data_IF_481029953462
#
_entry.id   IF_481029953462
#
_cell.length_a   1.000
_cell.length_b   1.000
_cell.length_c   1.000
_cell.angle_alpha   90.00
_cell.angle_beta   90.00
_cell.angle_gamma   90.00
#
_symmetry.space_group_name_H-M   'P 1'
#
loop_
_entity.id
_entity.type
_entity.pdbx_description
1 polymer ?
#
# COMPACT_ATOMS: atom_id res chain seq x y z
N UNK A 1 -15.10 12.84 14.81
CA UNK A 1 -16.01 11.92 13.80
C UNK A 1 -15.49 10.62 13.84
N UNK A 2 -14.95 9.78 14.20
CA UNK A 2 -14.28 8.35 14.36
C UNK A 2 -14.74 7.32 14.45
N UNK A 3 -15.92 6.51 13.48
CA UNK A 3 -16.85 5.73 13.11
C UNK A 3 -16.04 4.51 12.59
N UNK A 4 -15.98 4.76 11.44
CA UNK A 4 -15.56 4.08 10.45
C UNK A 4 -14.44 2.73 10.58
N UNK A 5 -13.01 3.78 11.36
CA UNK A 5 -12.05 2.84 11.39
C UNK A 5 -12.48 1.54 12.50
N UNK A 6 -12.97 1.14 13.58
CA UNK A 6 -12.95 0.35 14.31
C UNK A 6 -13.51 -1.02 13.82
N UNK A 7 -14.47 -1.25 12.68
CA UNK A 7 -14.86 -2.22 12.13
C UNK A 7 -13.55 -3.08 11.34
N UNK A 8 -12.57 -1.74 10.34
CA UNK A 8 -11.71 -2.48 9.37
C UNK A 8 -10.62 -2.86 10.51
N UNK A 9 -10.39 -2.10 11.79
CA UNK A 9 -9.32 -2.92 12.54
C UNK A 9 -9.67 -4.03 12.45
N UNK A 10 -11.35 -4.09 13.98
CA UNK A 10 -11.21 -5.70 14.19
C UNK A 10 -11.36 -6.67 13.28
N UNK A 11 -11.88 -6.10 11.86
CA UNK A 11 -11.81 -7.55 10.92
C UNK A 11 -10.50 -7.85 10.55
N UNK A 12 -9.10 -6.78 10.45
CA UNK A 12 -8.16 -7.13 10.36
C UNK A 12 -7.49 -8.36 11.85
N UNK A 13 -7.82 -7.82 12.98
CA UNK A 13 -7.44 -8.58 14.00
C UNK A 13 -8.32 -10.22 14.10
N UNK A 14 -9.51 -9.93 13.50
CA UNK A 14 -10.05 -11.46 13.40
C UNK A 14 -9.54 -12.39 12.32
N UNK A 15 -9.00 -11.45 11.01
CA UNK A 15 -8.30 -12.73 10.33
C UNK A 15 -6.74 -12.61 10.17
N UNK A 16 -6.46 -12.26 11.47
CA UNK A 16 -5.04 -12.50 12.34
C UNK A 16 -5.49 -13.43 13.28
N UNK A 17 -6.21 -13.49 13.95
CA UNK A 17 -6.23 -14.78 15.15
C UNK A 17 -6.88 -15.72 14.51
N UNK A 18 -7.56 -15.41 13.30
CA UNK A 18 -8.39 -17.08 12.92
C UNK A 18 -7.50 -18.16 12.71
N UNK A 19 -7.37 -19.61 12.68
CA UNK A 19 -7.03 -20.63 12.68
C UNK A 19 -6.65 -20.68 10.97
N UNK A 20 -7.84 -20.73 10.33
CA UNK A 20 -7.37 -21.40 9.04
C UNK A 20 -6.94 -19.99 8.33
N UNK A 21 -6.43 -18.83 8.44
CA UNK A 21 -6.07 -17.85 7.91
C UNK A 21 -4.37 -18.17 7.56
N UNK A 22 -3.98 -18.32 6.46
CA UNK A 22 -2.16 -18.60 6.11
C UNK A 22 -1.53 -17.60 6.62
N UNK A 23 -0.39 -18.13 6.88
CA UNK A 23 0.75 -17.06 7.42
C UNK A 23 1.55 -15.93 6.73
N UNK A 24 1.10 -16.13 5.56
CA UNK A 24 1.56 -14.82 4.52
C UNK A 24 0.41 -13.82 4.40
N UNK A 25 -1.35 -14.32 4.83
CA UNK A 25 -2.30 -13.84 4.74
C UNK A 25 -2.48 -12.96 6.28
N UNK A 26 -1.89 -13.62 6.81
CA UNK A 26 -2.13 -13.03 8.65
C UNK A 26 -0.89 -12.42 8.52
N UNK A 27 0.16 -12.19 8.04
CA UNK A 27 1.02 -11.13 8.20
C UNK A 27 0.90 -10.14 7.51
N UNK A 28 0.16 -10.02 5.72
CA UNK A 28 -0.12 -9.00 5.49
C UNK A 28 -1.30 -8.37 6.02
N UNK A 29 -2.46 -8.84 6.73
CA UNK A 29 -3.21 -8.54 7.19
C UNK A 29 -2.89 -7.66 8.68
N UNK A 30 -2.10 -8.05 9.56
CA UNK A 30 -0.72 -7.21 10.25
C UNK A 30 -0.16 -6.25 9.56
N UNK A 31 0.62 -6.21 8.74
CA UNK A 31 0.98 -5.36 7.74
C UNK A 31 0.45 -3.80 7.67
N UNK A 32 -0.93 -4.42 6.79
CA UNK A 32 -2.14 -3.10 6.95
C UNK A 32 -2.74 -2.49 8.37
N UNK A 33 -2.75 -3.66 9.60
CA UNK A 33 -3.33 -3.25 10.28
C UNK A 33 -2.48 -1.68 11.04
N UNK A 34 -1.45 -2.69 11.17
CA UNK A 34 0.19 -1.67 11.39
C UNK A 34 -0.64 -0.32 10.34
N UNK A 35 0.04 -0.19 9.38
CA UNK A 35 -0.05 1.01 8.52
C UNK A 35 -1.41 2.09 8.83
N UNK A 36 -2.76 1.41 9.25
CA UNK A 36 -4.05 2.17 9.39
C UNK A 36 -3.50 2.39 10.75
N UNK A 37 -2.95 1.54 11.76
CA UNK A 37 -2.96 2.44 13.16
C UNK A 37 -1.62 3.51 13.12
N UNK A 38 -0.73 3.68 12.22
CA UNK A 38 -0.22 4.68 11.96
C UNK A 38 -0.31 5.84 11.74
N UNK A 39 -1.04 5.72 11.15
CA UNK A 39 -2.22 7.23 10.09
C UNK A 39 -2.91 8.01 11.34
N UNK A 40 -2.96 7.12 12.46
CA UNK A 40 -3.85 7.97 13.44
C UNK A 40 -2.82 8.36 14.86
N UNK A 41 -2.19 9.90 15.09
CA UNK A 41 -1.35 10.15 15.55
C UNK A 41 -1.79 10.03 17.31
N UNK A 42 -3.11 9.92 17.61
CA UNK A 42 -3.26 9.89 19.21
C UNK A 42 -2.78 8.42 19.66
N UNK A 43 -2.59 7.09 18.52
CA UNK A 43 -2.19 6.44 19.59
C UNK A 43 -0.56 6.28 19.36
N UNK A 44 -0.10 6.91 18.73
CA UNK A 44 1.41 7.05 18.67
C UNK A 44 2.28 8.16 19.13
N UNK A 45 2.62 7.61 20.56
CA UNK A 45 4.12 9.15 21.12
C UNK A 45 4.92 9.06 20.69
N UNK A 46 6.11 9.85 21.02
CA UNK A 46 6.73 10.50 20.27
C UNK A 46 7.80 9.67 19.72
N UNK A 47 7.99 8.91 18.29
CA UNK A 47 9.08 8.33 18.08
C UNK A 47 9.98 8.69 18.14
N UNK A 48 11.02 8.25 18.96
CA UNK A 48 12.50 8.58 18.79
C UNK A 48 13.14 8.78 17.45
N UNK A 49 13.86 9.14 16.62
CA UNK A 49 14.78 9.05 15.99
C UNK A 49 15.45 7.87 15.13
N UNK A 50 15.52 7.04 15.91
CA UNK A 50 15.89 5.61 16.38
C UNK A 50 14.92 4.40 16.69
N UNK A 51 13.36 4.58 16.92
CA UNK A 51 12.41 3.55 16.99
C UNK A 51 12.09 3.21 15.71
N UNK A 52 13.16 1.40 15.59
CA UNK A 52 13.06 0.79 14.44
C UNK A 52 11.78 0.09 15.10
N UNK A 53 10.42 0.84 14.70
CA UNK A 53 9.06 -0.04 15.51
C UNK A 53 8.84 -1.80 15.54
N UNK A 54 8.30 -2.29 16.44
CA UNK A 54 7.71 -4.49 16.26
C UNK A 54 7.91 -4.36 15.40
N UNK A 55 7.44 -3.83 13.62
CA UNK A 55 8.16 -4.19 12.26
C UNK A 55 9.28 -4.54 12.20
N UNK A 56 9.99 -3.95 12.95
CA UNK A 56 11.34 -4.14 12.54
C UNK A 56 11.97 -5.66 13.03
N UNK A 57 11.07 -6.20 13.59
CA UNK A 57 11.84 -7.69 14.54
C UNK A 57 11.52 -8.65 13.54
N UNK A 58 10.48 -8.64 12.96
CA UNK A 58 9.98 -9.55 11.54
C UNK A 58 10.54 -9.11 10.13
N UNK A 59 11.63 -9.66 9.96
CA UNK A 59 12.61 -9.32 8.32
C UNK A 59 12.52 -8.35 8.11
N UNK A 60 12.12 -7.04 8.64
CA UNK A 60 12.29 -6.06 8.13
C UNK A 60 13.45 -5.38 8.36
N UNK A 61 14.37 -5.61 9.02
CA UNK A 61 15.88 -4.92 9.44
C UNK A 61 17.10 -4.94 8.45
N UNK A 62 16.81 -6.51 7.66
CA UNK A 62 18.00 -7.09 6.93
C UNK A 62 17.48 -7.76 5.88
N UNK A 63 16.03 -7.08 5.38
CA UNK A 63 15.35 -7.91 4.33
C UNK A 63 16.36 -7.20 3.00
N UNK A 64 16.30 -7.84 2.05
CA UNK A 64 16.81 -7.89 0.79
C UNK A 64 15.86 -6.71 -0.38
N UNK A 65 16.48 -6.03 -1.13
CA UNK A 65 14.99 -5.34 -2.02
C UNK A 65 14.02 -6.14 -2.53
N UNK A 66 14.77 -7.27 -2.98
CA UNK A 66 13.97 -8.33 -3.59
C UNK A 66 12.54 -9.14 -2.81
N UNK A 67 13.49 -9.09 -1.44
CA UNK A 67 12.46 -9.53 -0.21
C UNK A 67 11.77 -8.40 0.27
N UNK A 68 11.85 -7.24 -0.09
CA UNK A 68 10.77 -6.05 0.11
C UNK A 68 9.90 -6.00 -1.14
N UNK A 69 10.22 -5.99 -2.21
CA UNK A 69 9.31 -6.15 -3.75
C UNK A 69 8.33 -7.21 -3.40
N UNK A 70 8.86 -8.63 -3.04
CA UNK A 70 7.45 -9.77 -2.27
C UNK A 70 6.75 -9.25 -1.80
N UNK A 71 7.32 -8.69 -0.24
CA UNK A 71 6.00 -8.18 0.59
C UNK A 71 5.12 -7.34 0.21
N UNK A 72 5.20 -5.93 -0.75
CA UNK A 72 5.08 -5.18 -1.49
C UNK A 72 3.77 -5.88 -2.21
N UNK A 73 4.42 -7.12 -3.26
CA UNK A 73 3.62 -7.68 -3.65
C UNK A 73 2.34 -8.32 -3.19
N UNK A 74 2.66 -9.43 -1.98
CA UNK A 74 1.61 -9.65 -0.98
C UNK A 74 0.88 -8.69 -0.26
N UNK A 75 1.33 -7.34 -0.05
CA UNK A 75 0.71 -6.44 0.07
C UNK A 75 -0.49 -5.89 -0.87
N UNK A 76 -0.23 -5.84 -1.75
CA UNK A 76 -1.37 -5.14 -2.80
C UNK A 76 -2.30 -6.32 -3.36
N UNK A 77 -1.66 -7.73 -3.62
CA UNK A 77 -2.22 -9.15 -3.48
C UNK A 77 -3.54 -8.67 -2.21
N UNK A 78 -3.32 -8.25 -1.33
CA UNK A 78 -3.67 -8.36 0.07
C UNK A 78 -4.99 -7.56 -0.30
N UNK A 79 -4.67 -6.35 -0.32
CA UNK A 79 -5.59 -5.40 -0.77
C UNK A 79 -6.55 -5.56 -2.13
N UNK A 80 -6.20 -6.03 -2.57
CA UNK A 80 -7.26 -6.52 -3.79
C UNK A 80 -8.54 -7.34 -3.40
N UNK A 81 -8.16 -7.92 -2.55
CA UNK A 81 -8.99 -9.47 -1.50
C UNK A 81 -9.73 -9.08 -0.56
N UNK A 82 -8.89 -8.38 0.33
CA UNK A 82 -9.54 -7.43 1.50
C UNK A 82 -10.78 -6.49 1.16
N UNK A 83 -12.13 -7.34 1.27
CA UNK A 83 -13.40 -6.66 1.67
C UNK A 83 -13.69 -6.77 2.86
N UNK A 84 -14.42 -5.50 3.24
CA UNK A 84 -15.51 -5.47 4.15
C UNK A 84 -16.70 -6.00 3.58
N UNK A 85 -17.57 -6.50 4.70
CA UNK A 85 -18.71 -6.92 4.65
C UNK A 85 -19.68 -5.14 4.34
N UNK A 86 -20.21 -5.08 3.11
CA UNK A 86 -20.59 -3.67 2.57
C UNK A 86 -21.87 -3.59 3.33
N UNK A 87 -21.96 -3.15 4.80
CA UNK A 87 -23.26 -2.45 4.97
C UNK A 87 -23.41 -1.20 4.56
N UNK A 88 -24.73 -1.47 4.02
CA UNK A 88 -25.28 -0.30 3.02
C UNK A 88 -25.65 1.12 3.06
N UNK A 89 -24.88 1.43 4.45
CA UNK A 89 -24.99 3.10 4.96
C UNK A 89 -24.08 3.15 5.76
N UNK A 90 -22.57 2.54 5.66
CA UNK A 90 -21.51 3.09 6.44
C UNK A 90 -20.71 3.92 5.45
N UNK A 91 -20.06 4.44 5.49
CA UNK A 91 -19.09 5.22 4.48
C UNK A 91 -17.72 4.40 4.82
N UNK A 92 -17.53 3.60 3.49
CA UNK A 92 -16.56 2.28 3.11
C UNK A 92 -15.37 3.34 2.78
N UNK A 93 -14.45 2.79 3.66
CA UNK A 93 -13.15 3.46 3.56
C UNK A 93 -13.24 2.96 1.93
N UNK A 94 -13.16 3.63 1.01
CA UNK A 94 -12.74 3.37 -0.35
C UNK A 94 -11.11 2.82 -0.20
N UNK A 95 -10.92 1.96 -0.80
CA UNK A 95 -9.61 1.59 -1.62
C UNK A 95 -9.15 1.19 -3.17
N UNK A 96 -8.97 2.80 -3.42
CA UNK A 96 -8.22 2.44 -4.46
C UNK A 96 -8.09 1.46 -5.21
N UNK A 97 -7.05 0.37 -4.79
CA UNK A 97 -6.70 -0.85 -5.44
C UNK A 97 -7.82 -1.92 -5.81
N UNK A 98 -8.60 -2.35 -4.49
CA UNK A 98 -10.03 -2.86 -4.86
C UNK A 98 -10.60 -2.58 -5.36
N UNK A 99 -11.05 -0.89 -5.73
CA UNK A 99 -12.31 -0.72 -6.52
C UNK A 99 -11.66 -0.18 -7.95
N UNK A 100 -10.06 -0.69 -8.34
CA UNK A 100 -9.67 -0.17 -9.49
C UNK A 100 -10.48 -1.36 -10.64
N UNK A 101 -10.68 -0.71 -11.74
CA UNK A 101 -11.01 -1.96 -12.94
C UNK A 101 -10.23 -3.12 -13.18
N UNK A 102 -10.80 -4.69 -13.06
CA UNK A 102 -10.85 -5.52 -13.34
C UNK A 102 -9.09 -5.67 -14.80
N UNK A 103 -9.06 -5.26 -15.50
CA UNK A 103 -8.20 -4.90 -16.94
C UNK A 103 -7.03 -4.73 -15.99
N UNK A 104 -6.94 -4.17 -14.72
CA UNK A 104 -5.47 -3.48 -14.08
C UNK A 104 -4.69 -4.50 -13.75
N UNK A 105 -3.88 -4.68 -13.75
CA UNK A 105 -2.76 -5.87 -13.18
C UNK A 105 -1.63 -4.83 -12.42
N UNK A 106 -0.68 -5.47 -11.47
CA UNK A 106 0.25 -5.02 -10.76
C UNK A 106 1.21 -5.59 -11.12
N UNK A 107 2.53 -4.79 -11.01
CA UNK A 107 3.83 -5.90 -11.23
C UNK A 107 4.86 -5.19 -10.40
N UNK A 108 5.93 -5.80 -9.49
CA UNK A 108 6.42 -5.56 -8.91
C UNK A 108 8.10 -5.60 -8.73
N UNK A 109 8.79 -4.53 -9.20
CA UNK A 109 9.98 -5.35 -10.24
C UNK A 109 11.58 -4.25 -9.22
N UNK A 110 12.61 -4.95 -9.23
CA UNK A 110 13.69 -4.58 -8.28
C UNK A 110 14.72 -4.23 -10.13
N UNK A 111 14.92 -3.56 -10.72
CA UNK A 111 15.25 -4.13 -12.09
C UNK A 111 16.61 -3.02 -12.65
N UNK A 112 16.89 -2.14 -11.09
CA UNK A 112 18.15 -1.67 -10.80
C UNK A 112 18.74 -1.42 -9.19
N UNK A 113 19.91 -1.38 -8.67
CA UNK A 113 20.27 -1.59 -8.02
C UNK A 113 19.71 -0.40 -7.10
N UNK A 114 19.34 -0.62 -6.00
CA UNK A 114 18.52 0.36 -4.54
C UNK A 114 17.15 1.34 -5.19
N UNK A 115 16.47 0.80 -6.19
CA UNK A 115 14.69 1.04 -6.59
C UNK A 115 14.01 -0.38 -6.84
N UNK A 116 12.75 0.08 -6.19
CA UNK A 116 11.32 -0.94 -6.32
C UNK A 116 10.58 -0.18 -7.38
N UNK A 117 10.08 -0.73 -8.11
CA UNK A 117 9.30 -0.53 -9.37
C UNK A 117 8.03 -0.81 -9.32
N UNK A 118 6.51 -0.22 -9.13
CA UNK A 118 5.34 -0.72 -9.09
C UNK A 118 4.50 -0.27 -10.58
N UNK A 119 4.47 -1.53 -11.41
CA UNK A 119 4.03 -0.82 -12.43
C UNK A 119 2.45 -1.28 -12.56
N UNK A 120 1.66 -0.40 -13.09
CA UNK A 120 0.24 -0.62 -13.03
C UNK A 120 -0.10 -0.52 -14.96
N UNK A 121 -0.45 -1.96 -14.88
CA UNK A 121 -0.64 -2.64 -15.82
C UNK A 121 -2.43 -2.77 -16.68
N UNK A 122 -2.64 -2.58 -17.70
CA UNK A 122 -3.69 -2.71 -18.55
C UNK A 122 -4.87 -0.94 -18.24
N UNK A 123 -4.34 -0.18 -18.34
CA UNK A 123 -5.15 1.17 -17.45
C UNK A 123 -6.19 1.37 -18.30
N UNK A 124 -7.39 1.43 -17.92
CA UNK A 124 -8.42 1.53 -19.47
C UNK A 124 -8.27 3.28 -19.39
N UNK A 125 -8.27 3.45 -20.89
CA UNK A 125 -8.32 4.82 -21.26
C UNK A 125 -9.63 5.94 -20.33
N UNK A 126 -10.62 5.53 -20.43
CA UNK A 126 -11.73 6.44 -20.11
C UNK A 126 -11.84 6.14 -18.35
N UNK A 127 -10.70 5.62 -17.88
CA UNK A 127 -11.16 5.46 -16.31
C UNK A 127 -10.19 6.69 -15.96
N UNK A 128 -8.39 5.79 -16.26
CA UNK A 128 -7.23 6.48 -15.90
C UNK A 128 -6.88 7.66 -16.66
N UNK A 129 -7.57 8.51 -17.73
CA UNK A 129 -7.00 9.36 -18.17
C UNK A 129 -8.13 10.34 -18.44
N UNK A 130 -7.43 11.82 -18.56
CA UNK A 130 -8.69 12.94 -18.52
C UNK A 130 -7.72 13.65 -19.30
N UNK A 131 -7.76 13.43 -20.82
CA UNK A 131 -7.25 14.35 -21.75
C UNK A 131 -8.34 15.88 -21.75
N UNK A 132 -6.58 16.70 -21.47
CA UNK A 132 -6.32 18.69 -21.45
C UNK A 132 -6.09 18.62 -22.55
N UNK A 133 -6.51 19.65 -23.52
CA UNK A 133 -6.17 20.23 -24.86
C UNK A 133 -4.73 19.10 -25.79
N UNK A 134 -6.01 17.72 -25.59
CA UNK A 134 -5.03 17.03 -26.38
C UNK A 134 -3.66 16.44 -25.84
N UNK A 135 -3.85 16.17 -24.37
CA UNK A 135 -2.54 15.90 -23.37
C UNK A 135 -3.22 15.23 -22.38
N UNK A 136 -3.23 13.57 -22.16
CA UNK A 136 -3.54 12.83 -21.59
C UNK A 136 -2.78 12.69 -20.40
N UNK A 137 -3.82 13.36 -19.34
CA UNK A 137 -2.98 13.67 -17.66
C UNK A 137 -3.96 12.91 -17.01
N UNK A 138 -2.89 12.18 -16.40
CA UNK A 138 -3.78 10.73 -15.08
C UNK A 138 -4.85 11.62 -14.51
N UNK A 139 -5.88 11.05 -14.66
CA UNK A 139 -7.43 11.03 -13.98
C UNK A 139 -7.03 11.10 -12.52
N UNK A 140 -8.20 11.80 -11.90
CA UNK A 140 -7.81 11.71 -9.95
C UNK A 140 -7.93 10.03 -9.57
N UNK A 141 -8.96 9.51 -10.03
CA UNK A 141 -8.78 8.26 -10.03
C UNK A 141 -7.01 7.24 -10.01
N UNK A 142 -6.91 7.15 -10.93
CA UNK A 142 -5.54 7.28 -11.32
C UNK A 142 -4.30 7.20 -10.44
N UNK A 143 -4.80 8.52 -10.44
CA UNK A 143 -3.29 8.82 -9.10
C UNK A 143 -3.92 8.44 -7.44
N UNK A 144 -5.15 8.64 -7.38
CA UNK A 144 -5.37 7.89 -6.06
C UNK A 144 -5.05 6.23 -5.92
N UNK A 145 -5.11 5.86 -6.86
CA UNK A 145 -4.51 4.53 -6.92
C UNK A 145 -2.80 4.54 -6.87
N UNK A 146 -2.39 5.52 -7.53
CA UNK A 146 -0.86 5.78 -7.09
C UNK A 146 -0.66 5.83 -5.87
N UNK A 147 -0.79 6.99 -5.29
CA UNK A 147 -1.09 7.38 -4.02
C UNK A 147 -1.00 5.98 -2.92
N UNK A 148 -2.09 5.22 -3.18
CA UNK A 148 -1.98 3.94 -1.99
C UNK A 148 -0.57 3.20 -2.53
N UNK A 149 -1.19 2.70 -3.58
CA UNK A 149 0.16 2.17 -3.92
C UNK A 149 1.84 2.83 -3.50
N UNK A 150 2.17 4.20 -3.60
CA UNK A 150 3.20 4.86 -3.16
C UNK A 150 3.06 4.24 -1.22
N UNK A 151 1.94 4.88 -0.94
CA UNK A 151 2.28 4.55 0.47
C UNK A 151 2.43 3.45 1.14
N UNK A 152 2.10 2.45 0.46
CA UNK A 152 2.35 0.42 0.72
C UNK A 152 4.32 0.74 0.51
N UNK A 153 4.77 1.16 -0.32
CA UNK A 153 6.08 1.01 -0.33
C UNK A 153 6.48 1.78 0.77
N UNK A 154 6.46 3.13 0.91
CA UNK A 154 6.92 3.98 1.75
C UNK A 154 6.80 3.41 3.35
N UNK A 155 5.81 2.77 3.52
CA UNK A 155 5.55 1.90 4.55
C UNK A 155 6.95 1.04 5.04
N UNK A 156 7.63 0.95 3.54
CA UNK A 156 9.15 -0.48 4.15
C UNK A 156 10.22 0.66 3.58
N UNK A 157 10.16 1.93 3.09
CA UNK A 157 10.95 3.08 2.56
C UNK A 157 11.26 4.05 3.98
N UNK A 158 12.03 3.99 5.12
CA UNK A 158 11.76 4.40 5.90
C UNK A 158 13.07 5.74 5.58
N UNK A 159 12.85 6.87 6.01
CA UNK A 159 13.31 8.21 5.87
C UNK A 159 13.62 8.59 7.57
N UNK A 160 14.56 9.51 8.34
CA UNK A 160 14.80 9.78 9.07
C UNK A 160 16.13 10.92 9.23
N UNK A 161 16.13 11.92 9.55
CA UNK A 161 16.80 13.13 10.30
C UNK A 161 18.70 12.73 9.75
N UNK A 162 18.43 11.33 10.60
CA UNK A 162 19.70 10.56 10.71
C UNK A 162 20.13 9.50 9.54
N UNK A 163 19.13 9.22 8.59
CA UNK A 163 19.00 7.87 7.64
C UNK A 163 18.17 7.87 6.49
N UNK A 164 19.25 8.19 5.27
CA UNK A 164 18.34 8.19 4.15
C UNK A 164 17.70 7.48 3.63
N UNK A 165 17.16 7.38 2.47
CA UNK A 165 15.38 6.51 2.00
C UNK A 165 16.47 5.42 1.97
N UNK A 166 16.08 4.30 2.03
CA UNK A 166 16.69 2.77 1.76
C UNK A 166 16.41 2.31 0.21
N UNK A 167 15.51 2.80 -0.68
CA UNK A 167 15.56 2.54 -1.49
C UNK A 167 14.95 3.62 -2.51
N UNK A 168 14.37 3.73 -3.65
CA UNK A 168 13.83 4.89 -4.79
C UNK A 168 12.73 4.17 -4.88
N UNK A 169 11.39 4.51 -4.39
CA UNK A 169 9.91 3.83 -4.84
C UNK A 169 9.51 4.46 -5.82
N UNK A 170 8.74 3.93 -7.01
CA UNK A 170 8.32 4.33 -8.67
C UNK A 170 7.30 3.85 -8.13
N UNK A 171 6.14 4.54 -8.67
CA UNK A 171 4.80 3.87 -9.22
C UNK A 171 4.45 4.51 -10.61
N UNK A 172 4.29 3.47 -11.33
CA UNK A 172 4.44 4.10 -13.08
C UNK A 172 3.39 3.41 -13.67
N UNK A 173 2.55 3.45 -14.87
CA UNK A 173 2.54 2.71 -15.91
C UNK A 173 3.45 2.90 -17.47
N UNK A 174 3.27 1.34 -18.05
CA UNK A 174 4.57 1.61 -18.46
C UNK A 174 4.92 2.81 -19.54
N UNK A 175 4.13 3.41 -19.85
CA UNK A 175 4.97 4.58 -20.74
C UNK A 175 4.98 5.80 -19.74
N UNK A 176 4.38 6.06 -18.89
CA UNK A 176 4.73 7.21 -17.48
C UNK A 176 4.94 6.68 -15.83
N UNK A 177 5.97 7.53 -15.45
CA UNK A 177 6.10 7.45 -14.54
C UNK A 177 4.91 8.57 -13.31
N UNK A 178 4.35 7.98 -12.66
CA UNK A 178 3.03 8.85 -12.23
C UNK A 178 3.41 9.34 -10.21
N UNK A 179 4.23 8.75 -9.89
CA UNK A 179 4.90 9.16 -8.46
C UNK A 179 6.65 8.52 -8.42
N UNK A 180 7.37 9.38 -7.70
CA UNK A 180 9.02 8.80 -7.48
C UNK A 180 8.88 8.93 -5.60
#
# INVERSE_FOLDING_TARGET
>A
MSTALSPRISRLRQLIDHPATGAAERDAAQRMLDRILAKHPQAAGPRGDRDYGPRYHRVGRHATLASIAEMISQDIVFAQVFSMPQHRAELAERSPIRDAPIEISYSVATPYIGKIIVTIEGVPREWGWVSDCGIDNPSPALQELADELAEIMNAYNHDGSDIGKRFFACVRVPERTLIW
#
